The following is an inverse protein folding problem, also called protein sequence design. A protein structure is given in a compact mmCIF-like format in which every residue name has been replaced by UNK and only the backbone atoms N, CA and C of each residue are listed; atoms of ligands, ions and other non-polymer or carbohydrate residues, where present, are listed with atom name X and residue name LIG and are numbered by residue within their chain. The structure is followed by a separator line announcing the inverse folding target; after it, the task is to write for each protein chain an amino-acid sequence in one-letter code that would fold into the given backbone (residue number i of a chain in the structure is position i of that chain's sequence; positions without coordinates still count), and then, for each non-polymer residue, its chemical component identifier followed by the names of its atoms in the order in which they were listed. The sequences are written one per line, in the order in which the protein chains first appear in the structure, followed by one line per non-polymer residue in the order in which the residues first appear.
data_IF_345046653565
#
_entry.id   IF_345046653565
#
_cell.length_a   1.000
_cell.length_b   1.000
_cell.length_c   1.000
_cell.angle_alpha   90.00
_cell.angle_beta   90.00
_cell.angle_gamma   90.00
#
_symmetry.space_group_name_H-M   'P 1'
#
loop_
_entity.id
_entity.type
_entity.pdbx_description
1 polymer ?
#
# COMPACT_ATOMS: atom_id res chain seq x y z
N UNK A 1 30.54 6.84 -5.03
CA UNK A 1 29.72 6.40 -3.91
C UNK A 1 28.58 7.33 -3.67
N UNK A 2 28.15 8.45 -3.71
CA UNK A 2 27.25 9.49 -3.16
C UNK A 2 25.93 8.85 -4.30
N UNK A 3 26.51 8.78 -5.40
CA UNK A 3 25.38 8.36 -6.68
C UNK A 3 24.52 7.21 -6.34
N UNK A 4 25.13 6.18 -5.64
CA UNK A 4 24.64 4.92 -5.51
C UNK A 4 24.14 5.01 -3.92
N UNK A 5 23.93 5.98 -2.68
CA UNK A 5 23.44 6.00 -2.31
C UNK A 5 22.34 6.60 -1.78
N UNK A 6 22.33 7.97 -2.88
CA UNK A 6 21.22 8.18 -3.23
C UNK A 6 20.17 8.12 -4.40
N UNK A 7 20.87 7.19 -4.79
CA UNK A 7 20.48 6.92 -6.28
C UNK A 7 19.06 5.13 -5.84
N UNK A 8 19.79 4.40 -5.19
CA UNK A 8 19.00 3.50 -4.48
C UNK A 8 17.69 3.46 -3.33
N UNK A 9 16.60 3.32 -3.94
CA UNK A 9 15.69 3.51 -2.74
C UNK A 9 15.31 2.32 -2.09
N UNK A 10 16.36 2.55 -1.17
CA UNK A 10 16.15 1.48 -0.26
C UNK A 10 15.19 1.37 1.25
N UNK A 11 14.53 2.62 0.83
CA UNK A 11 13.56 2.82 2.02
C UNK A 11 12.10 2.59 1.59
N UNK A 12 12.03 2.78 -0.09
CA UNK A 12 11.09 2.75 -0.70
C UNK A 12 9.88 1.54 -0.67
N UNK A 13 10.28 0.24 -0.03
CA UNK A 13 9.77 -0.83 0.40
C UNK A 13 8.78 -0.28 1.84
N UNK A 14 9.66 0.15 2.17
CA UNK A 14 9.55 0.31 3.74
C UNK A 14 8.55 1.71 3.95
N UNK A 15 8.30 2.43 2.97
CA UNK A 15 7.47 3.68 3.00
C UNK A 15 6.23 3.01 2.42
N UNK A 16 6.21 2.16 1.24
CA UNK A 16 4.84 1.53 0.76
C UNK A 16 4.35 0.87 1.62
N UNK A 17 5.30 0.00 2.20
CA UNK A 17 4.29 -0.93 3.46
C UNK A 17 3.78 -0.09 4.95
N UNK A 18 4.50 1.10 5.03
CA UNK A 18 3.82 1.67 6.03
C UNK A 18 2.73 2.66 5.42
N UNK A 19 2.74 3.50 4.53
CA UNK A 19 1.50 4.02 3.77
C UNK A 19 0.54 2.71 3.70
N UNK A 20 0.56 1.25 3.11
CA UNK A 20 -0.71 0.85 3.06
C UNK A 20 -1.43 -0.06 4.67
N UNK A 21 -0.06 0.04 5.77
CA UNK A 21 -0.52 -0.19 7.06
C UNK A 21 -1.51 1.50 7.65
N UNK A 22 -0.98 2.22 7.31
CA UNK A 22 -2.25 3.53 7.41
C UNK A 22 -3.34 3.47 6.80
N UNK A 23 -3.40 3.38 5.15
CA UNK A 23 -4.63 3.01 5.12
C UNK A 23 -5.13 1.84 5.44
N UNK A 24 -4.68 0.74 5.28
CA UNK A 24 -5.54 -0.33 6.17
C UNK A 24 -6.29 0.23 7.66
N UNK A 25 -5.71 0.99 8.28
CA UNK A 25 -6.42 0.86 9.84
C UNK A 25 -7.06 2.35 9.14
N UNK A 26 -7.13 3.38 8.23
CA UNK A 26 -8.33 4.04 7.72
C UNK A 26 -9.58 3.42 7.22
N UNK A 27 -8.88 2.19 6.38
CA UNK A 27 -10.69 1.00 6.01
C UNK A 27 -10.91 0.61 6.81
N UNK A 28 -10.44 0.10 7.63
CA UNK A 28 -11.41 -0.39 9.01
C UNK A 28 -12.26 0.75 9.75
N UNK A 29 -11.47 2.01 10.27
CA UNK A 29 -12.59 2.74 10.64
C UNK A 29 -13.89 2.91 9.68
N UNK A 30 -13.94 2.80 8.51
CA UNK A 30 -14.88 2.68 7.70
C UNK A 30 -15.65 1.72 7.70
N UNK A 31 -15.57 0.53 8.49
CA UNK A 31 -15.85 -0.74 7.93
C UNK A 31 -15.38 -1.56 7.10
N UNK A 32 -14.42 -1.61 6.31
CA UNK A 32 -13.70 -2.51 5.23
C UNK A 32 -12.26 -2.93 5.75
N UNK A 33 -12.43 -4.41 6.25
CA UNK A 33 -11.22 -4.82 6.97
C UNK A 33 -10.57 -5.67 5.65
N UNK A 34 -9.18 -5.19 5.53
CA UNK A 34 -8.11 -6.03 4.84
C UNK A 34 -7.51 -6.91 4.79
N UNK A 35 -8.02 -8.30 4.65
CA UNK A 35 -7.14 -9.63 5.01
C UNK A 35 -5.38 -9.46 4.31
N UNK A 36 -5.46 -9.10 3.47
CA UNK A 36 -4.19 -8.67 2.75
C UNK A 36 -3.71 -7.36 2.53
N UNK A 37 -2.10 -6.68 2.65
CA UNK A 37 -2.09 -5.66 2.10
C UNK A 37 -2.19 -5.07 0.98
N UNK A 38 -2.33 -5.97 -0.03
CA UNK A 38 -2.35 -6.40 -1.58
C UNK A 38 -3.68 -5.75 -2.00
N UNK A 39 -4.28 -6.29 -1.30
CA UNK A 39 -6.15 -6.59 -1.73
C UNK A 39 -6.82 -4.54 -1.42
N UNK A 40 -5.56 -3.79 -0.88
CA UNK A 40 -5.90 -2.55 -0.65
C UNK A 40 -5.47 -1.80 -2.28
N UNK A 41 -4.54 -2.42 -2.99
CA UNK A 41 -4.17 -2.12 -4.38
C UNK A 41 -4.89 -2.91 -5.58
N UNK A 42 -5.19 -4.13 -5.61
CA UNK A 42 -6.44 -4.82 -6.19
C UNK A 42 -7.55 -3.63 -6.22
N UNK A 43 -8.14 -3.81 -4.95
CA UNK A 43 -9.11 -3.00 -4.90
C UNK A 43 -9.01 -1.58 -5.80
N UNK A 44 -7.92 -0.05 -5.73
CA UNK A 44 -7.45 0.64 -6.09
C UNK A 44 -7.59 0.48 -8.05
N UNK A 45 -7.58 -1.03 -8.44
CA UNK A 45 -7.43 -1.22 -9.83
C UNK A 45 -8.51 -2.03 -10.47
N UNK A 46 -9.66 -1.74 -9.63
CA UNK A 46 -11.01 -2.48 -9.90
C UNK A 46 -11.72 -1.44 -10.87
N UNK A 47 -11.81 -2.26 -11.86
CA UNK A 47 -12.90 -1.65 -12.48
C UNK A 47 -14.23 -2.24 -12.73
N UNK A 48 -14.66 -3.53 -12.22
CA UNK A 48 -15.97 -3.66 -12.24
C UNK A 48 -16.18 -4.74 -11.10
N UNK A 49 -16.99 -4.21 -10.70
CA UNK A 49 -17.25 -5.04 -9.04
C UNK A 49 -19.11 -5.84 -9.49
N UNK A 50 -18.60 -7.12 -9.59
CA UNK A 50 -20.20 -8.31 -9.70
C UNK A 50 -20.56 -8.45 -8.51
N UNK A 51 -21.22 -7.81 -8.85
CA UNK A 51 -22.38 -8.29 -6.97
C UNK A 51 -23.68 -9.37 -7.17
#
# INVERSE_FOLDING_TARGET
LVLLIGGIPIAMPTVLSVTMAIGSHKLSQQGAITKRMTAIEEMAGMDVLCS
#
